data_IF_233966427949
#
_entry.id   IF_233966427949
#
_cell.length_a   1.000
_cell.length_b   1.000
_cell.length_c   1.000
_cell.angle_alpha   90.00
_cell.angle_beta   90.00
_cell.angle_gamma   90.00
#
_symmetry.space_group_name_H-M   'P 1'
#
loop_
_entity.id
_entity.type
_entity.pdbx_description
1 polymer ?
#
# COMPACT_ATOMS: atom_id res chain seq x y z
N UNK A 1 0.13 -33.46 -66.17
CA UNK A 1 -0.90 -33.00 -66.03
C UNK A 1 -1.15 -33.66 -64.50
N UNK A 2 -1.25 -33.43 -63.69
CA UNK A 2 -1.29 -31.89 -62.50
C UNK A 2 -2.74 -32.24 -62.09
N UNK A 3 -2.29 -32.32 -60.69
CA UNK A 3 -3.92 -32.28 -59.87
C UNK A 3 -3.56 -32.16 -58.70
N UNK A 4 -2.56 -30.98 -57.65
CA UNK A 4 -2.59 -31.31 -56.47
C UNK A 4 -4.03 -31.36 -55.84
N UNK A 5 -4.24 -31.65 -54.47
CA UNK A 5 -5.14 -31.47 -53.47
C UNK A 5 -4.99 -30.41 -52.35
N UNK A 6 -4.94 -29.44 -52.74
CA UNK A 6 -4.61 -28.60 -51.69
C UNK A 6 -5.96 -28.65 -50.52
N UNK A 7 -5.48 -29.01 -49.15
CA UNK A 7 -6.39 -29.33 -47.89
C UNK A 7 -6.54 -27.38 -48.01
N UNK A 8 -7.55 -27.05 -47.41
CA UNK A 8 -7.73 -25.53 -47.31
C UNK A 8 -8.65 -26.15 -45.62
N UNK A 9 -7.27 -25.63 -44.66
CA UNK A 9 -7.93 -25.65 -43.23
C UNK A 9 -7.98 -24.21 -43.32
N UNK A 10 -9.54 -23.74 -43.06
CA UNK A 10 -10.10 -23.13 -42.16
C UNK A 10 -9.57 -22.95 -40.66
N UNK A 11 -8.91 -21.87 -40.67
CA UNK A 11 -8.16 -21.57 -39.17
C UNK A 11 -9.30 -20.26 -38.50
N UNK A 12 -10.17 -21.06 -37.78
CA UNK A 12 -10.85 -20.06 -37.38
C UNK A 12 -10.82 -19.47 -36.33
N UNK A 13 -10.04 -18.21 -36.52
CA UNK A 13 -9.86 -17.14 -35.99
C UNK A 13 -10.40 -16.98 -34.78
N UNK A 14 -10.72 -17.36 -33.51
CA UNK A 14 -11.21 -16.61 -32.35
C UNK A 14 -10.71 -15.56 -31.94
N UNK A 15 -10.93 -14.08 -32.89
CA UNK A 15 -10.84 -12.73 -32.23
C UNK A 15 -11.80 -12.41 -31.10
N UNK A 16 -11.30 -13.30 -29.65
CA UNK A 16 -11.83 -12.69 -28.86
C UNK A 16 -11.29 -11.13 -28.66
N UNK A 17 -11.90 -10.11 -28.16
CA UNK A 17 -11.81 -9.03 -27.78
C UNK A 17 -10.74 -8.89 -26.60
N UNK A 18 -9.40 -8.18 -26.90
CA UNK A 18 -8.18 -8.19 -25.78
C UNK A 18 -9.21 -7.01 -25.23
N UNK A 19 -9.93 -7.67 -24.20
CA UNK A 19 -10.55 -7.13 -23.51
C UNK A 19 -9.48 -6.87 -22.19
N UNK A 20 -8.95 -5.69 -21.90
CA UNK A 20 -8.00 -5.43 -20.81
C UNK A 20 -8.60 -5.27 -19.75
N UNK A 21 -7.57 -5.64 -18.65
CA UNK A 21 -7.84 -5.57 -17.50
C UNK A 21 -8.76 -4.32 -16.56
N UNK A 22 -8.33 -3.09 -17.69
CA UNK A 22 -9.13 -1.90 -17.29
C UNK A 22 -10.22 -1.99 -18.17
N UNK A 23 -10.63 -2.68 -19.04
CA UNK A 23 -12.18 -2.56 -19.62
C UNK A 23 -12.55 -3.12 -19.23
N UNK A 24 -12.58 -4.62 -18.41
CA UNK A 24 -13.16 -5.27 -17.33
C UNK A 24 -13.63 -4.75 -16.48
N UNK A 25 -12.61 -3.98 -15.37
CA UNK A 25 -13.13 -3.77 -14.54
C UNK A 25 -13.89 -2.24 -14.72
N UNK A 26 -13.76 -1.55 -15.99
CA UNK A 26 -14.97 -0.52 -16.22
C UNK A 26 -16.26 -1.10 -16.68
N UNK A 27 -16.30 -2.08 -17.32
CA UNK A 27 -17.63 -3.27 -17.67
C UNK A 27 -17.93 -3.50 -16.55
N UNK A 28 -17.08 -4.17 -15.48
CA UNK A 28 -17.38 -4.79 -14.44
C UNK A 28 -17.37 -3.79 -13.16
N UNK A 29 -18.63 -3.44 -13.26
CA UNK A 29 -18.50 -2.83 -11.26
C UNK A 29 -18.83 -3.83 -10.33
N UNK A 30 -18.42 -4.70 -9.90
CA UNK A 30 -18.97 -4.84 -9.07
C UNK A 30 -17.93 -4.17 -7.79
N UNK A 31 -18.83 -4.18 -6.66
CA UNK A 31 -18.52 -2.99 -5.74
C UNK A 31 -19.91 -2.10 -5.27
N UNK A 32 -20.02 -2.36 -4.08
CA UNK A 32 -20.70 -1.34 -3.13
C UNK A 32 -21.64 0.26 -3.92
N UNK A 33 -22.13 -0.41 -5.56
CA UNK A 33 -22.57 1.10 -6.20
C UNK A 33 -23.36 1.52 -6.00
N UNK A 34 -25.36 1.05 -4.76
CA UNK A 34 -25.63 1.88 -4.02
C UNK A 34 -25.82 1.51 -2.63
N UNK A 35 -24.96 1.53 -2.24
CA UNK A 35 -24.84 2.03 -0.49
C UNK A 35 -24.54 3.50 -0.36
N UNK A 36 -25.22 4.02 -0.16
CA UNK A 36 -25.47 5.61 0.37
C UNK A 36 -24.93 5.62 1.31
N UNK A 37 -23.66 6.22 1.56
CA UNK A 37 -22.87 6.29 2.86
C UNK A 37 -23.36 7.51 3.74
N UNK A 38 -23.83 7.96 4.64
CA UNK A 38 -23.94 9.07 5.80
C UNK A 38 -23.34 8.90 6.69
N UNK A 39 -23.07 10.33 7.40
CA UNK A 39 -22.61 10.49 8.71
C UNK A 39 -23.05 9.77 9.94
N UNK A 40 -24.48 9.42 10.04
CA UNK A 40 -25.09 8.64 11.00
C UNK A 40 -24.57 7.08 10.74
N UNK A 41 -24.76 7.01 9.31
CA UNK A 41 -24.17 5.11 8.81
C UNK A 41 -23.01 5.16 9.45
N UNK A 42 -22.16 5.84 9.34
CA UNK A 42 -20.59 5.72 9.62
C UNK A 42 -20.46 5.71 11.49
N UNK A 43 -21.25 6.70 11.86
CA UNK A 43 -21.27 6.65 13.40
C UNK A 43 -22.02 5.41 14.10
N UNK A 44 -23.14 5.06 13.33
CA UNK A 44 -23.26 4.33 14.31
C UNK A 44 -22.85 2.61 13.58
N UNK A 45 -21.97 2.45 12.83
CA UNK A 45 -21.38 1.19 12.04
C UNK A 45 -19.83 0.79 12.12
N UNK A 46 -19.28 2.22 12.04
CA UNK A 46 -17.27 1.97 12.51
C UNK A 46 -17.03 1.37 12.77
N UNK A 47 -17.19 0.73 14.33
CA UNK A 47 -16.84 -0.10 14.89
C UNK A 47 -17.63 -1.71 15.36
N UNK A 48 -18.67 -1.60 13.98
CA UNK A 48 -19.02 -2.99 14.61
C UNK A 48 -18.55 -4.45 13.37
N UNK A 49 -17.80 -5.03 13.69
CA UNK A 49 -16.98 -6.37 13.35
C UNK A 49 -17.49 -7.43 13.76
N UNK A 50 -17.78 -8.23 12.28
CA UNK A 50 -18.06 -9.41 12.37
C UNK A 50 -17.01 -10.22 13.10
N UNK A 51 -16.46 -10.65 14.46
CA UNK A 51 -15.45 -11.44 14.90
C UNK A 51 -15.66 -13.13 14.24
N UNK A 52 -16.36 -13.28 13.88
CA UNK A 52 -16.52 -14.65 13.17
C UNK A 52 -15.91 -14.66 12.34
N UNK A 53 -15.24 -13.78 11.15
CA UNK A 53 -14.55 -13.85 10.41
C UNK A 53 -13.44 -13.21 10.32
N UNK A 54 -13.03 -12.64 11.50
CA UNK A 54 -11.53 -12.13 11.94
C UNK A 54 -10.62 -12.75 11.65
N UNK A 55 -10.17 -13.72 11.31
CA UNK A 55 -9.33 -14.82 10.97
C UNK A 55 -9.48 -15.57 9.34
N UNK A 56 -10.41 -14.97 8.77
CA UNK A 56 -10.94 -15.43 7.29
C UNK A 56 -10.23 -13.99 6.57
N UNK A 57 -9.23 -14.54 5.67
CA UNK A 57 -8.97 -13.53 4.36
C UNK A 57 -9.66 -13.66 3.02
N UNK A 58 -10.97 -12.29 2.97
CA UNK A 58 -11.48 -12.88 2.18
C UNK A 58 -10.94 -12.27 0.87
N UNK A 59 -10.13 -11.48 0.60
CA UNK A 59 -9.30 -11.03 0.16
C UNK A 59 -8.52 -11.96 -1.05
N UNK A 60 -8.68 -11.84 -2.26
CA UNK A 60 -8.11 -13.19 -3.06
C UNK A 60 -6.80 -12.71 -4.05
N UNK A 61 -6.66 -11.06 -4.32
CA UNK A 61 -5.90 -10.48 -5.51
C UNK A 61 -4.71 -11.10 -5.42
N UNK A 62 -3.95 -11.29 -3.76
CA UNK A 62 -2.50 -11.30 -3.93
C UNK A 62 -2.71 -10.92 -1.99
N UNK A 63 -0.97 -10.87 -2.24
CA UNK A 63 -0.74 -10.23 -0.50
C UNK A 63 -1.22 -9.59 0.00
N UNK A 64 -0.75 -9.36 1.41
CA UNK A 64 -1.68 -8.01 2.41
C UNK A 64 -0.79 -8.06 3.32
N UNK A 65 -0.09 -6.53 3.55
CA UNK A 65 1.01 -5.70 4.25
C UNK A 65 -0.06 -4.59 5.22
N UNK A 66 0.00 -4.51 6.33
CA UNK A 66 -0.32 -4.27 7.10
C UNK A 66 0.86 -3.32 8.10
N UNK A 67 0.89 -2.23 7.58
CA UNK A 67 1.56 -0.73 8.83
C UNK A 67 1.33 -1.03 9.58
N UNK A 68 2.07 -0.56 11.07
CA UNK A 68 1.67 -0.29 12.03
C UNK A 68 2.61 0.57 12.69
N UNK A 69 2.36 1.78 13.49
CA UNK A 69 2.92 2.34 13.94
C UNK A 69 2.58 2.60 15.68
N UNK A 70 4.11 3.37 16.08
CA UNK A 70 3.81 3.35 17.46
C UNK A 70 3.13 4.77 18.17
N UNK A 71 2.61 5.54 17.43
CA UNK A 71 1.69 7.01 17.81
C UNK A 71 0.56 6.68 17.51
N UNK A 72 0.07 5.52 16.94
CA UNK A 72 -1.65 5.08 16.28
C UNK A 72 -1.66 3.50 17.12
N UNK A 73 -1.17 3.53 18.77
CA UNK A 73 -1.44 2.00 18.73
C UNK A 73 -2.56 1.30 18.45
N UNK A 74 -3.58 2.02 18.15
CA UNK A 74 -5.00 0.58 17.67
C UNK A 74 -4.63 -0.05 16.90
N UNK A 75 -3.28 0.02 16.51
CA UNK A 75 -3.18 -0.62 14.60
C UNK A 75 -2.62 -2.27 15.45
N UNK A 76 -1.74 -1.92 16.28
CA UNK A 76 -1.33 -3.66 17.01
C UNK A 76 -2.36 -4.19 17.62
N UNK A 77 -3.42 -3.75 18.14
CA UNK A 77 -4.48 -4.20 18.41
C UNK A 77 -5.08 -4.83 17.27
N UNK A 78 -5.34 -4.36 16.64
CA UNK A 78 -6.02 -4.85 15.01
C UNK A 78 -5.69 -5.77 14.45
N UNK A 79 -4.35 -5.57 14.42
CA UNK A 79 -3.19 -6.79 13.72
C UNK A 79 -3.36 -8.44 14.48
N UNK A 80 -3.79 -7.86 16.12
CA UNK A 80 -3.95 -9.21 16.95
C UNK A 80 -4.90 -9.75 16.41
N UNK A 81 -6.00 -9.17 16.81
CA UNK A 81 -7.36 -9.60 16.55
C UNK A 81 -7.97 -10.22 15.40
N UNK A 82 -7.00 -9.16 14.03
CA UNK A 82 -7.64 -9.94 12.77
C UNK A 82 -6.42 -10.56 12.04
N UNK A 83 -4.96 -11.12 12.82
CA UNK A 83 -4.44 -11.47 12.19
C UNK A 83 -4.58 -12.36 10.61
N UNK A 84 -5.48 -13.30 10.82
CA UNK A 84 -5.95 -13.96 9.57
C UNK A 84 -5.99 -13.47 8.39
N UNK A 85 -6.18 -11.96 8.32
CA UNK A 85 -6.99 -11.19 7.34
C UNK A 85 -5.38 -10.58 6.66
N UNK A 86 -3.88 -10.86 7.39
CA UNK A 86 -2.87 -10.34 7.12
C UNK A 86 -1.28 -11.36 6.59
N UNK A 87 -0.71 -11.20 5.75
CA UNK A 87 0.13 -11.75 5.38
C UNK A 87 1.16 -11.50 6.05
N UNK A 88 1.37 -10.18 5.78
CA UNK A 88 2.62 -9.57 6.00
C UNK A 88 2.10 -8.45 7.26
N UNK A 89 2.96 -8.14 8.00
CA UNK A 89 2.70 -6.92 9.55
C UNK A 89 4.27 -5.98 9.13
N UNK A 90 3.80 -4.54 9.29
CA UNK A 90 5.29 -3.75 9.12
C UNK A 90 5.33 -3.12 10.35
N UNK A 91 5.93 -3.36 11.34
CA UNK A 91 6.20 -2.06 12.27
C UNK A 91 6.54 -1.32 12.26
N UNK A 92 6.27 0.29 12.28
CA UNK A 92 7.71 1.28 11.76
C UNK A 92 8.45 1.47 12.98
N UNK A 93 9.86 0.70 13.47
CA UNK A 93 10.22 1.46 14.18
C UNK A 93 11.43 1.65 13.66
N UNK A 94 12.21 1.36 12.79
CA UNK A 94 13.48 1.90 12.25
C UNK A 94 13.35 2.89 11.31
N UNK A 95 14.79 4.11 11.85
CA UNK A 95 15.45 4.60 10.71
C UNK A 95 16.78 4.53 10.96
N UNK A 96 17.09 5.02 9.50
CA UNK A 96 18.34 5.01 8.99
C UNK A 96 19.12 6.43 9.07
N UNK A 97 19.82 6.62 9.47
CA UNK A 97 20.28 7.95 9.97
C UNK A 97 21.81 8.07 8.78
N UNK A 98 21.87 8.92 8.06
CA UNK A 98 22.96 9.12 6.96
C UNK A 98 24.66 8.79 7.98
N UNK A 99 24.73 9.03 8.99
CA UNK A 99 25.44 9.50 9.75
C UNK A 99 26.09 8.05 10.61
N UNK A 100 27.19 7.26 9.82
CA UNK A 100 27.46 6.08 10.04
C UNK A 100 26.43 5.04 9.66
N UNK A 101 25.25 5.22 9.22
CA UNK A 101 23.79 4.52 9.08
C UNK A 101 23.58 3.75 10.35
N UNK A 102 23.46 4.97 11.23
CA UNK A 102 23.05 4.52 12.89
C UNK A 102 21.45 3.97 12.41
N UNK A 103 20.91 3.03 13.37
CA UNK A 103 19.92 2.59 13.16
C UNK A 103 19.10 3.04 14.52
N UNK A 104 18.00 4.13 14.27
CA UNK A 104 17.13 4.83 15.37
C UNK A 104 15.79 4.14 15.58
N UNK A 105 15.48 4.07 16.44
CA UNK A 105 13.98 3.12 17.24
C UNK A 105 13.78 1.94 17.41
N UNK A 106 15.13 1.33 17.78
CA UNK A 106 14.93 -0.34 18.63
C UNK A 106 14.43 -0.58 19.77
N UNK A 107 14.07 1.00 20.73
CA UNK A 107 13.75 1.11 21.50
C UNK A 107 11.96 0.66 21.66
N UNK A 108 11.58 0.97 20.06
CA UNK A 108 10.14 0.73 20.20
C UNK A 108 9.69 -0.83 19.81
N UNK A 109 10.56 -1.83 19.90
CA UNK A 109 10.34 -2.82 19.45
C UNK A 109 10.03 -3.70 20.94
N UNK A 110 8.74 -4.09 20.46
CA UNK A 110 7.86 -5.13 21.40
C UNK A 110 8.20 -6.58 21.09
N UNK A 111 9.21 -7.43 21.63
CA UNK A 111 9.54 -8.96 21.55
C UNK A 111 7.78 -10.07 21.99
N UNK A 112 7.07 -9.26 22.85
CA UNK A 112 6.04 -9.44 22.96
C UNK A 112 5.20 -10.07 22.04
N UNK A 113 4.68 -8.53 21.79
CA UNK A 113 3.49 -8.21 20.19
C UNK A 113 4.34 -8.88 19.08
N UNK A 114 5.46 -9.14 18.89
CA UNK A 114 6.49 -9.65 17.67
C UNK A 114 5.73 -11.61 18.03
N UNK A 115 6.19 -12.13 18.91
CA UNK A 115 5.43 -13.44 19.32
C UNK A 115 4.35 -13.41 19.58
N UNK A 116 2.97 -12.60 19.64
CA UNK A 116 1.86 -12.89 19.62
C UNK A 116 1.31 -12.90 18.53
N UNK A 117 1.86 -11.80 17.58
CA UNK A 117 1.11 -11.89 16.50
C UNK A 117 2.06 -12.88 15.12
N UNK A 118 3.00 -13.11 15.38
CA UNK A 118 3.85 -14.01 14.79
C UNK A 118 3.07 -15.25 15.19
N UNK A 119 2.61 -16.01 14.33
CA UNK A 119 2.18 -17.65 14.54
C UNK A 119 2.99 -18.47 14.22
N UNK A 120 3.14 -20.06 14.93
CA UNK A 120 3.76 -20.98 15.06
C UNK A 120 3.81 -21.76 13.50
N UNK A 121 2.92 -21.45 13.25
CA UNK A 121 2.87 -22.15 11.48
C UNK A 121 3.68 -21.09 10.33
N UNK A 122 4.13 -19.85 10.78
CA UNK A 122 4.15 -18.79 9.72
C UNK A 122 3.31 -17.92 8.80
N UNK A 123 1.98 -18.17 9.57
CA UNK A 123 0.79 -17.39 8.52
C UNK A 123 1.07 -16.15 8.07
N UNK A 124 1.61 -15.26 9.69
CA UNK A 124 1.70 -14.27 9.05
C UNK A 124 3.60 -13.76 9.85
N UNK A 125 3.81 -12.60 8.86
CA UNK A 125 5.06 -12.73 8.38
C UNK A 125 5.74 -10.82 9.55
N UNK A 126 6.19 -10.84 10.07
CA UNK A 126 6.66 -9.72 10.77
C UNK A 126 8.07 -9.49 10.41
N UNK A 127 7.26 -8.34 9.44
CA UNK A 127 8.78 -7.67 8.69
C UNK A 127 8.95 -6.06 8.60
N UNK A 128 9.55 -5.63 9.76
CA UNK A 128 9.34 -4.48 10.01
C UNK A 128 10.47 -3.40 9.18
N UNK A 129 9.69 -2.41 8.97
CA UNK A 129 10.21 -1.10 8.00
C UNK A 129 11.60 -0.12 8.63
N UNK A 130 12.57 -0.16 7.64
CA UNK A 130 13.52 0.66 7.57
C UNK A 130 13.63 1.74 6.95
N UNK A 131 13.61 3.03 7.19
CA UNK A 131 13.54 4.40 6.68
C UNK A 131 14.91 4.78 6.49
N UNK A 132 14.91 5.32 5.34
CA UNK A 132 15.61 6.55 5.18
C UNK A 132 15.47 7.95 5.76
N UNK A 133 16.17 8.52 6.74
CA UNK A 133 15.50 9.63 7.49
C UNK A 133 16.56 10.63 7.39
N UNK A 134 16.49 12.33 7.49
CA UNK A 134 17.34 12.81 7.20
C UNK A 134 18.31 13.14 5.93
N UNK A 135 17.91 11.67 5.50
CA UNK A 135 19.00 11.94 4.26
C UNK A 135 18.88 12.82 3.05
N UNK A 136 19.69 14.10 2.99
CA UNK A 136 20.16 15.05 1.86
C UNK A 136 21.12 14.21 0.62
N UNK A 137 20.53 14.94 -0.36
CA UNK A 137 20.80 14.59 -2.06
C UNK A 137 23.04 13.90 -1.79
N UNK A 138 23.54 14.99 -1.09
CA UNK A 138 24.85 14.63 -0.88
C UNK A 138 25.12 13.19 -0.08
N UNK A 139 24.34 13.08 0.55
CA UNK A 139 24.47 11.40 1.42
C UNK A 139 24.38 10.50 0.31
N UNK A 140 23.30 10.81 -0.60
CA UNK A 140 22.81 9.60 -1.86
C UNK A 140 23.87 10.00 -2.37
N UNK A 141 24.65 10.94 -2.92
CA UNK A 141 25.66 10.52 -3.77
C UNK A 141 26.78 10.59 -3.05
N UNK A 142 26.91 10.53 -1.98
CA UNK A 142 28.46 10.38 -1.26
C UNK A 142 28.27 8.18 -1.11
N UNK A 143 27.37 7.17 -0.87
CA UNK A 143 26.84 6.71 -1.04
C UNK A 143 27.18 5.45 -2.33
N UNK A 144 26.54 6.51 -3.78
CA UNK A 144 26.72 5.75 -4.98
C UNK A 144 27.95 5.92 -5.06
N UNK A 145 28.87 6.47 -4.62
CA UNK A 145 30.38 7.02 -4.59
C UNK A 145 31.07 5.68 -4.30
N UNK A 146 30.65 5.02 -3.29
CA UNK A 146 31.60 3.40 -2.95
C UNK A 146 30.74 2.62 -2.64
N UNK A 147 30.00 2.38 -3.10
CA UNK A 147 28.45 1.37 -3.28
C UNK A 147 28.59 0.26 -3.04
N UNK A 148 29.82 -0.41 -3.07
CA UNK A 148 29.84 -1.56 -2.42
C UNK A 148 30.16 -1.83 -1.39
N UNK A 149 31.14 -0.71 -0.51
CA UNK A 149 31.86 -0.41 1.06
C UNK A 149 30.46 -0.09 1.30
N UNK A 150 29.67 1.19 1.52
CA UNK A 150 28.51 1.69 2.05
C UNK A 150 27.35 0.76 2.08
N UNK A 151 27.02 -0.11 0.62
CA UNK A 151 25.67 -0.91 0.87
C UNK A 151 26.37 -2.12 2.41
N UNK A 152 27.56 -2.87 1.89
CA UNK A 152 27.76 -3.86 2.92
C UNK A 152 27.76 -3.30 4.51
N UNK A 153 27.78 -1.85 4.03
CA UNK A 153 27.95 -1.41 6.38
C UNK A 153 26.42 -1.39 6.48
N UNK A 154 25.35 -1.08 5.65
CA UNK A 154 24.12 -0.40 5.96
C UNK A 154 23.35 -1.97 5.85
N UNK A 155 23.84 -3.10 5.10
CA UNK A 155 23.16 -4.80 5.02
C UNK A 155 23.62 -5.40 6.35
N UNK A 156 24.94 -5.05 6.98
CA UNK A 156 25.62 -5.65 8.22
C UNK A 156 24.62 -4.94 9.56
N UNK A 157 24.15 -4.05 9.31
CA UNK A 157 23.45 -3.40 10.34
C UNK A 157 22.09 -3.52 10.13
N UNK A 158 21.42 -3.61 9.09
CA UNK A 158 19.91 -4.21 8.87
C UNK A 158 19.91 -5.57 9.40
N UNK A 159 20.84 -6.80 9.07
CA UNK A 159 21.18 -7.46 9.11
C UNK A 159 20.93 -8.44 10.70
N UNK A 160 21.48 -7.81 11.53
CA UNK A 160 22.27 -7.11 13.20
C UNK A 160 20.63 -7.62 13.15
N UNK A 161 19.52 -6.48 13.14
CA UNK A 161 18.19 -6.27 14.15
C UNK A 161 17.49 -7.38 13.45
N UNK A 162 17.55 -7.80 12.08
CA UNK A 162 17.06 -8.92 11.76
C UNK A 162 17.50 -10.12 12.32
N UNK A 163 18.62 -10.33 12.66
CA UNK A 163 18.47 -11.89 13.18
C UNK A 163 18.62 -11.32 14.53
N UNK A 164 18.64 -10.26 15.89
CA UNK A 164 18.83 -10.24 16.80
C UNK A 164 17.04 -10.56 17.55
N UNK A 165 16.11 -10.21 16.68
CA UNK A 165 14.77 -10.37 17.00
C UNK A 165 13.93 -11.17 15.86
N UNK A 166 15.09 -12.00 15.47
CA UNK A 166 14.05 -13.29 14.29
C UNK A 166 13.02 -12.70 13.46
N UNK A 167 13.16 -11.58 12.94
CA UNK A 167 11.80 -10.95 11.81
C UNK A 167 12.10 -11.73 10.99
N UNK A 168 10.76 -11.91 9.95
CA UNK A 168 10.71 -13.31 9.21
C UNK A 168 11.10 -11.70 7.50
N UNK A 169 11.21 -10.67 7.96
CA UNK A 169 12.21 -10.43 6.74
C UNK A 169 11.74 -8.62 6.95
N UNK A 170 12.19 -7.36 6.27
CA UNK A 170 11.85 -6.36 6.41
C UNK A 170 11.35 -5.52 5.29
N UNK A 171 10.66 -4.64 5.26
CA UNK A 171 10.09 -3.45 4.45
C UNK A 171 11.24 -2.15 4.44
N UNK A 172 12.10 -2.09 3.17
CA UNK A 172 12.92 -0.35 3.26
C UNK A 172 12.37 0.20 2.70
N UNK A 173 12.04 1.53 2.87
CA UNK A 173 11.87 2.79 2.16
C UNK A 173 13.49 3.50 2.38
N UNK A 174 13.90 3.86 1.03
CA UNK A 174 15.39 4.34 0.89
C UNK A 174 14.86 5.69 -0.04
N UNK A 175 13.32 6.07 -0.47
CA UNK A 175 13.04 7.40 -1.51
C UNK A 175 13.21 6.86 -2.85
N UNK A 176 14.65 7.01 -3.15
CA UNK A 176 15.05 6.61 -4.12
C UNK A 176 16.02 5.14 -4.74
N UNK A 177 14.85 4.32 -4.74
CA UNK A 177 15.41 2.49 -4.54
C UNK A 177 16.47 2.87 -6.16
N UNK A 178 16.20 3.08 -7.56
CA UNK A 178 16.72 3.32 -8.68
C UNK A 178 17.94 3.65 -8.44
N UNK A 179 18.58 4.71 -7.57
CA UNK A 179 19.91 4.98 -7.00
C UNK A 179 21.04 3.97 -6.32
N UNK A 180 20.18 2.51 -5.99
CA UNK A 180 20.87 1.94 -5.03
C UNK A 180 20.40 0.04 -5.81
N UNK A 181 21.17 0.11 -7.01
CA UNK A 181 21.07 -1.07 -7.65
C UNK A 181 22.11 -1.93 -6.54
N UNK A 182 23.64 -1.52 -6.32
CA UNK A 182 23.97 -2.86 -5.39
C UNK A 182 24.04 -2.87 -4.58
N UNK A 183 22.98 -2.24 -3.46
CA UNK A 183 22.59 -2.15 -2.24
C UNK A 183 21.65 -2.69 -2.09
N UNK A 184 20.84 -2.71 -3.19
CA UNK A 184 19.45 -3.76 -3.33
C UNK A 184 20.07 -5.24 -3.33
N UNK A 185 20.48 -5.27 -4.46
CA UNK A 185 21.56 -6.48 -4.64
C UNK A 185 22.42 -7.28 -3.20
N UNK A 186 23.00 -6.81 -2.75
CA UNK A 186 23.70 -7.10 -1.53
C UNK A 186 22.06 -7.47 -0.11
N UNK A 187 21.47 -5.96 -0.35
CA UNK A 187 20.87 -6.53 0.92
C UNK A 187 19.14 -7.80 0.22
N UNK A 188 19.43 -7.84 -0.70
CA UNK A 188 18.42 -9.02 -1.20
C UNK A 188 19.27 -10.50 -0.85
N UNK A 189 20.75 -10.44 -1.65
CA UNK A 189 21.12 -11.94 -1.26
C UNK A 189 21.48 -12.05 0.24
N UNK A 190 21.31 -11.15 1.14
CA UNK A 190 21.76 -11.01 2.68
C UNK A 190 20.49 -11.92 3.20
N UNK A 191 19.08 -10.84 2.37
CA UNK A 191 18.20 -11.40 3.64
C UNK A 191 17.66 -13.06 2.79
N UNK A 192 17.80 -12.96 1.51
CA UNK A 192 17.46 -14.43 1.08
C UNK A 192 18.56 -15.36 1.42
N UNK A 193 19.52 -15.24 1.54
CA UNK A 193 20.18 -16.52 2.33
C UNK A 193 19.78 -17.26 3.85
N UNK A 194 19.08 -16.23 5.00
CA UNK A 194 18.40 -16.87 5.68
C UNK A 194 16.72 -16.79 5.63
N UNK A 195 16.24 -17.08 4.56
CA UNK A 195 14.98 -17.00 4.46
C UNK A 195 14.11 -16.06 4.42
N UNK A 196 14.86 -14.97 4.68
CA UNK A 196 14.06 -13.91 5.03
C UNK A 196 13.45 -12.64 4.12
N UNK A 197 12.31 -12.17 4.11
CA UNK A 197 11.35 -11.36 3.36
C UNK A 197 12.27 -10.07 2.76
N UNK A 198 11.79 -9.23 1.62
CA UNK A 198 12.71 -8.56 1.19
C UNK A 198 10.91 -7.55 0.13
N UNK A 199 10.59 -6.68 1.45
CA UNK A 199 9.24 -5.68 0.37
C UNK A 199 10.38 -4.43 0.48
N UNK A 200 10.31 -3.70 -1.20
CA UNK A 200 10.55 -2.62 -1.01
C UNK A 200 9.37 -1.59 -1.22
N UNK A 201 9.36 -0.52 -0.40
CA UNK A 201 8.62 0.85 -0.79
C UNK A 201 8.95 1.23 -1.74
N UNK A 202 8.12 1.92 -3.10
CA UNK A 202 7.87 2.48 -4.09
C UNK A 202 6.73 3.59 -4.39
N UNK A 203 7.59 5.39 -4.60
CA UNK A 203 7.09 6.71 -4.71
C UNK A 203 6.02 6.07 -5.67
N UNK A 204 4.79 7.25 -5.74
CA UNK A 204 3.38 6.39 -6.79
C UNK A 204 4.35 7.29 -8.06
N UNK A 205 3.66 6.82 -9.37
CA UNK A 205 4.23 7.71 -10.62
C UNK A 205 2.79 8.67 -11.04
N UNK A 206 3.76 10.22 -11.14
CA UNK A 206 2.57 11.41 -11.02
C UNK A 206 2.66 12.32 -11.85
N UNK A 207 3.92 11.88 -12.85
CA UNK A 207 4.71 13.07 -13.82
C UNK A 207 5.54 11.62 -14.99
N UNK A 208 6.03 12.43 -15.69
CA UNK A 208 6.59 11.47 -17.02
C UNK A 208 8.49 11.90 -16.34
N UNK A 209 8.69 12.66 -15.44
CA UNK A 209 10.03 12.49 -15.00
C UNK A 209 10.35 11.22 -13.95
N UNK A 210 9.21 10.98 -13.07
CA UNK A 210 9.32 9.97 -12.48
C UNK A 210 9.02 8.31 -13.29
N UNK A 211 8.53 8.41 -14.10
CA UNK A 211 8.77 7.08 -15.24
C UNK A 211 9.64 7.43 -15.82
N UNK A 212 10.38 8.22 -16.00
CA UNK A 212 12.24 7.88 -16.55
C UNK A 212 13.08 6.94 -15.93
N UNK A 213 12.74 6.91 -13.85
CA UNK A 213 13.35 6.54 -13.29
C UNK A 213 12.87 5.22 -12.17
N UNK A 214 11.39 4.87 -12.35
CA UNK A 214 10.93 3.85 -12.31
C UNK A 214 9.58 3.70 -13.23
N UNK A 215 10.01 2.70 -14.30
CA UNK A 215 9.06 2.33 -15.39
C UNK A 215 9.30 0.50 -15.22
N UNK A 216 8.33 0.12 -16.27
CA UNK A 216 8.44 -1.53 -16.55
C UNK A 216 10.38 -2.33 -16.58
N UNK A 217 10.56 -1.60 -17.03
CA UNK A 217 12.18 -2.52 -17.13
C UNK A 217 12.91 -2.60 -16.21
N UNK A 218 12.99 -0.91 -15.49
CA UNK A 218 13.60 -1.01 -13.78
C UNK A 218 12.40 -1.78 -13.29
N UNK A 219 11.28 -2.00 -12.69
CA UNK A 219 10.79 -2.81 -12.09
C UNK A 219 10.98 -4.07 -12.39
N UNK A 220 11.15 -4.44 -13.71
CA UNK A 220 11.15 -6.17 -14.12
C UNK A 220 12.66 -6.56 -13.55
N UNK A 221 13.70 -5.41 -13.30
CA UNK A 221 14.98 -5.50 -12.91
C UNK A 221 14.64 -5.85 -11.54
N UNK A 222 13.99 -4.86 -11.15
CA UNK A 222 14.01 -4.89 -9.46
C UNK A 222 13.76 -6.46 -8.64
N UNK A 223 12.13 -6.88 -9.35
CA UNK A 223 11.51 -7.83 -9.33
C UNK A 223 12.14 -9.17 -9.20
N UNK A 224 13.41 -9.55 -9.80
CA UNK A 224 14.35 -10.58 -10.19
C UNK A 224 15.22 -10.77 -8.10
N UNK A 225 14.84 -9.60 -7.48
CA UNK A 225 15.56 -9.61 -6.46
C UNK A 225 15.16 -9.32 -5.11
N UNK A 226 13.66 -8.54 -5.42
CA UNK A 226 12.69 -8.02 -4.11
C UNK A 226 11.46 -8.98 -4.41
N UNK A 227 10.93 -9.31 -3.31
CA UNK A 227 9.52 -10.45 -3.06
C UNK A 227 8.54 -9.70 -3.32
N UNK A 228 8.51 -8.18 -2.71
CA UNK A 228 6.56 -7.52 -3.02
C UNK A 228 7.38 -6.21 -2.91
N UNK A 229 6.85 -5.15 -3.51
CA UNK A 229 6.62 -3.34 -3.74
C UNK A 229 5.33 -3.04 -3.12
N UNK A 230 6.21 -2.56 -1.69
CA UNK A 230 4.71 -1.34 -1.45
C UNK A 230 4.73 0.05 -2.22
N UNK A 231 3.86 0.09 -3.38
CA UNK A 231 3.74 1.45 -3.52
C UNK A 231 2.72 2.38 -3.10
N UNK A 232 3.31 3.88 -2.71
CA UNK A 232 2.58 4.53 -2.11
C UNK A 232 1.53 5.32 -3.12
N UNK A 233 0.82 4.49 -3.55
CA UNK A 233 -0.49 4.84 -4.52
C UNK A 233 -1.87 6.06 -3.49
N UNK A 234 -1.21 6.44 -2.89
CA UNK A 234 -2.22 7.40 -1.62
C UNK A 234 -1.25 9.13 -1.83
N UNK A 235 -2.15 9.89 -1.02
CA UNK A 235 -1.84 11.75 -1.05
C UNK A 235 -1.32 12.14 -2.56
N UNK A 236 -2.41 11.71 -3.41
CA UNK A 236 -2.35 12.07 -4.40
C UNK A 236 -2.37 14.02 -4.64
N UNK A 237 -3.43 14.59 -3.82
CA UNK A 237 -3.68 15.90 -3.78
C UNK A 237 -2.91 16.22 -2.62
N UNK A 238 -2.05 15.68 -1.74
CA UNK A 238 -1.54 16.56 -0.79
C UNK A 238 -0.18 17.37 -1.02
N UNK A 239 -0.05 17.59 -1.99
CA UNK A 239 0.51 18.74 -2.48
C UNK A 239 0.21 19.91 -3.09
N UNK A 240 -1.25 19.81 -3.30
CA UNK A 240 -1.77 21.17 -3.60
C UNK A 240 -2.82 21.69 -2.93
N UNK A 241 -3.35 23.05 -2.13
CA UNK A 241 -3.78 23.54 -1.69
C UNK A 241 -5.11 23.64 -1.39
N UNK A 242 -5.64 23.24 -3.03
CA UNK A 242 -7.27 22.94 -3.43
C UNK A 242 -7.91 21.78 -2.87
N UNK A 243 -6.43 21.24 -2.30
CA UNK A 243 -7.25 19.80 -2.55
C UNK A 243 -7.71 19.07 -3.42
N UNK A 244 -7.91 17.65 -3.22
CA UNK A 244 -9.34 16.57 -4.26
C UNK A 244 -8.54 15.07 -3.22
N UNK A 245 -8.70 14.50 -4.00
CA UNK A 245 -8.82 12.76 -3.68
C UNK A 245 -7.75 12.26 -3.25
N UNK A 246 -7.43 11.40 -2.44
CA UNK A 246 -6.30 11.01 -2.01
C UNK A 246 -5.56 9.90 -2.84
N UNK A 247 -6.20 9.27 -3.35
CA UNK A 247 -5.99 7.76 -4.22
C UNK A 247 -6.98 7.77 -5.98
N UNK A 248 -7.08 8.61 -6.65
CA UNK A 248 -8.13 8.34 -7.66
C UNK A 248 -8.12 7.07 -8.50
N UNK A 249 -8.75 6.29 -8.58
CA UNK A 249 -8.75 4.94 -8.76
C UNK A 249 -8.07 4.97 -10.36
N UNK A 250 -8.38 5.46 -11.31
CA UNK A 250 -7.56 5.92 -12.62
C UNK A 250 -6.24 5.94 -12.31
N UNK A 251 -5.42 6.86 -11.22
CA UNK A 251 -4.74 7.11 -11.33
C UNK A 251 -3.60 5.60 -10.68
N UNK A 252 -4.03 5.02 -9.58
CA UNK A 252 -3.78 3.43 -9.39
C UNK A 252 -3.74 2.87 -10.42
N UNK A 253 -4.80 2.27 -11.60
CA UNK A 253 -4.80 1.83 -12.76
C UNK A 253 -2.98 1.89 -13.18
N UNK A 254 -3.30 3.16 -13.76
CA UNK A 254 -1.87 4.19 -14.33
C UNK A 254 -0.87 3.50 -13.96
N UNK A 255 -0.76 3.64 -12.42
CA UNK A 255 0.66 2.95 -11.93
C UNK A 255 1.12 1.69 -12.03
N UNK A 256 -0.08 0.30 -11.84
CA UNK A 256 0.10 -0.49 -11.75
C UNK A 256 0.36 -1.10 -13.53
N UNK A 257 -0.24 -0.74 -14.61
CA UNK A 257 -0.10 -0.74 -15.81
C UNK A 257 1.46 -0.51 -16.37
N UNK A 258 1.74 0.95 -15.91
CA UNK A 258 3.05 1.34 -16.02
C UNK A 258 4.35 0.77 -15.80
N UNK A 259 3.88 0.07 -14.57
CA UNK A 259 5.29 -0.45 -13.60
C UNK A 259 5.24 -2.28 -13.92
N UNK A 260 3.98 -2.63 -14.05
CA UNK A 260 3.98 -4.28 -14.08
C UNK A 260 3.95 -4.82 -15.44
N UNK A 261 3.98 -5.88 -15.66
CA UNK A 261 3.59 -7.05 -16.48
C UNK A 261 3.14 -8.51 -16.28
N UNK A 262 2.75 -9.18 -16.72
CA UNK A 262 1.46 -10.30 -16.66
C UNK A 262 2.51 -11.57 -15.77
N UNK A 263 3.80 -11.28 -15.85
CA UNK A 263 5.38 -12.00 -15.23
C UNK A 263 4.99 -11.21 -13.92
N UNK A 264 5.10 -10.35 -13.67
CA UNK A 264 5.69 -9.39 -12.06
C UNK A 264 5.00 -9.08 -11.58
N UNK A 265 3.39 -8.95 -11.86
CA UNK A 265 2.37 -7.95 -11.40
C UNK A 265 1.97 -7.98 -9.79
N UNK A 266 2.13 -10.00 -9.59
CA UNK A 266 1.84 -10.12 -8.10
C UNK A 266 2.68 -9.83 -7.12
N UNK A 267 3.54 -9.26 -7.58
CA UNK A 267 4.87 -8.53 -6.63
C UNK A 267 4.45 -7.30 -6.22
N UNK A 268 3.54 -6.40 -7.05
CA UNK A 268 3.03 -5.12 -6.52
C UNK A 268 2.09 -5.19 -5.45
N UNK A 269 2.22 -4.50 -4.23
CA UNK A 269 1.18 -4.42 -3.36
C UNK A 269 0.20 -2.81 -3.41
N UNK A 270 -0.82 -2.61 -3.71
CA UNK A 270 -1.41 -0.70 -4.26
C UNK A 270 -1.39 -0.78 -2.77
N UNK A 271 -1.31 0.55 -2.55
CA UNK A 271 -1.32 1.10 -1.36
C UNK A 271 -2.86 1.59 -0.88
N UNK A 272 -3.11 1.70 0.09
CA UNK A 272 -4.90 2.34 0.68
C UNK A 272 -4.29 2.83 1.67
N UNK A 273 -4.69 4.54 1.84
CA UNK A 273 -4.89 5.11 3.17
C UNK A 273 -5.67 5.26 3.78
N UNK A 274 -5.76 4.73 5.51
CA UNK A 274 -6.79 4.52 6.09
C UNK A 274 -7.16 5.49 6.89
N UNK A 275 -6.60 6.94 6.58
CA UNK A 275 -6.83 8.14 6.86
C UNK A 275 -7.52 9.48 6.22
N UNK A 276 -7.94 10.42 7.03
CA UNK A 276 -8.27 11.56 5.57
C UNK A 276 -7.51 12.64 5.79
N UNK A 277 -7.94 13.82 4.51
CA UNK A 277 -7.11 14.09 4.62
C UNK A 277 -8.61 15.79 4.59
N UNK A 278 -8.14 16.73 5.44
CA UNK A 278 -8.84 17.83 5.08
C UNK A 278 -8.20 19.13 4.68
N UNK A 279 -8.47 19.87 3.35
CA UNK A 279 -7.90 20.94 2.33
C UNK A 279 -8.58 22.25 3.00
N UNK A 280 -8.18 23.24 2.69
CA UNK A 280 -8.24 24.48 3.30
C UNK A 280 -7.53 25.40 2.23
N UNK A 281 -7.87 26.48 1.40
CA UNK A 281 -6.96 27.31 0.97
C UNK A 281 -5.89 28.22 1.51
N UNK A 282 -6.14 28.08 2.39
CA UNK A 282 -5.76 29.06 3.82
C UNK A 282 -4.29 28.18 4.66
N UNK A 283 -4.53 27.26 4.33
CA UNK A 283 -3.43 25.88 5.20
C UNK A 283 -3.09 25.13 4.63
N UNK A 284 -2.28 24.63 4.93
CA UNK A 284 -1.23 23.18 4.50
C UNK A 284 -2.30 22.08 4.66
N UNK A 285 -2.35 21.11 3.82
CA UNK A 285 -3.31 20.06 3.85
C UNK A 285 -2.82 19.17 5.18
N UNK A 286 -3.97 19.10 5.88
CA UNK A 286 -4.14 18.46 7.47
C UNK A 286 -4.66 16.99 7.69
N UNK A 287 -3.63 15.91 7.79
CA UNK A 287 -3.97 14.22 7.79
C UNK A 287 -5.04 14.51 9.02
N UNK A 288 -6.31 13.69 8.68
CA UNK A 288 -6.85 13.69 10.27
C UNK A 288 -7.31 11.94 10.34
N UNK A 289 -7.14 11.55 11.92
CA UNK A 289 -7.46 9.78 11.98
C UNK A 289 -9.02 9.98 12.06
N UNK A 290 -10.15 8.53 11.17
CA UNK A 290 -10.97 8.29 11.16
C UNK A 290 -12.03 8.42 12.48
N UNK A 291 -11.43 8.31 13.53
CA UNK A 291 -12.06 7.95 14.61
C UNK A 291 -12.71 9.74 14.81
N UNK A 292 -11.66 10.68 14.74
CA UNK A 292 -11.92 11.82 15.04
C UNK A 292 -12.64 12.30 14.15
N UNK A 293 -12.85 12.22 12.37
CA UNK A 293 -13.94 12.44 11.70
C UNK A 293 -15.50 11.60 11.80
N UNK A 294 -14.97 10.68 12.62
CA UNK A 294 -16.09 10.23 13.23
C UNK A 294 -17.32 11.20 14.82
N UNK A 295 -16.04 11.77 15.43
CA UNK A 295 -16.47 12.21 16.20
C UNK A 295 -16.84 13.86 15.88
N UNK A 296 -16.32 14.50 14.63
CA UNK A 296 -17.11 15.12 14.16
C UNK A 296 -18.43 14.89 13.36
N UNK A 297 -18.56 13.80 12.53
CA UNK A 297 -19.83 13.16 12.03
C UNK A 297 -20.61 13.49 13.32
N UNK A 298 -20.71 13.15 14.35
CA UNK A 298 -21.57 12.97 15.78
C UNK A 298 -21.86 14.27 15.97
N UNK A 299 -21.50 15.60 15.79
CA UNK A 299 -22.03 16.90 15.58
C UNK A 299 -22.85 17.30 15.00
N UNK A 300 -22.47 16.18 13.12
CA UNK A 300 -23.16 16.89 12.51
C UNK A 300 -24.79 16.42 11.77
N UNK A 301 -24.76 15.36 12.44
CA UNK A 301 -26.67 14.13 12.73
C UNK A 301 -27.25 15.84 12.92
N UNK A 302 -27.86 15.60 12.06
CA UNK A 302 -29.41 16.76 12.14
C UNK A 302 -30.19 16.07 11.24
N UNK A 303 -31.23 16.58 11.27
CA UNK A 303 -33.14 16.45 10.38
C UNK A 303 -32.57 15.96 9.25
N UNK A 304 -31.58 15.83 8.47
CA UNK A 304 -31.33 15.88 7.11
C UNK A 304 -30.22 14.77 6.40
N UNK A 305 -29.53 14.64 7.55
CA UNK A 305 -28.34 13.29 7.44
C UNK A 305 -27.94 13.42 5.73
N UNK A 306 -27.34 14.14 4.95
CA UNK A 306 -26.79 14.20 3.78
C UNK A 306 -26.07 13.39 3.68
N UNK A 307 -26.21 12.58 2.47
CA UNK A 307 -25.21 11.61 1.99
C UNK A 307 -23.68 12.28 1.70
N UNK A 308 -22.69 11.69 1.66
CA UNK A 308 -21.35 12.22 1.86
C UNK A 308 -21.30 12.33 0.28
N UNK A 309 -20.61 13.18 -0.52
CA UNK A 309 -20.43 13.45 -1.79
C UNK A 309 -19.51 12.48 -2.76
N UNK A 310 -19.82 11.65 -3.31
CA UNK A 310 -19.35 10.84 -3.66
C UNK A 310 -18.51 11.32 -5.74
N UNK A 311 -17.49 11.18 -5.67
CA UNK A 311 -16.62 11.63 -6.99
C UNK A 311 -16.65 10.00 -7.81
N UNK A 312 -17.14 10.06 -8.93
CA UNK A 312 -17.31 8.91 -9.78
C UNK A 312 -16.12 8.82 -10.76
N UNK A 313 -15.12 9.60 -10.66
CA UNK A 313 -13.93 9.48 -11.19
C UNK A 313 -12.74 9.06 -10.41
N UNK A 314 -12.65 9.27 -9.41
CA UNK A 314 -11.81 9.04 -8.07
C UNK A 314 -12.33 7.63 -7.77
N UNK A 315 -13.51 7.62 -7.56
CA UNK A 315 -14.33 6.72 -6.77
C UNK A 315 -13.87 6.93 -5.29
N UNK A 316 -14.05 8.16 -4.70
CA UNK A 316 -13.86 8.48 -3.17
C UNK A 316 -15.07 9.49 -2.80
N UNK A 317 -15.40 9.37 -1.50
CA UNK A 317 -16.46 10.52 -0.97
C UNK A 317 -15.16 11.60 -0.23
N UNK A 318 -16.26 12.58 -0.13
CA UNK A 318 -15.74 13.75 0.58
C UNK A 318 -17.20 14.63 0.88
N UNK A 319 -16.82 15.26 2.19
CA UNK A 319 -17.47 16.41 2.47
C UNK A 319 -17.27 17.83 2.92
N UNK A 320 -18.20 18.85 3.34
CA UNK A 320 -17.72 19.98 3.59
C UNK A 320 -17.84 20.11 5.14
N UNK A 321 -16.45 20.60 5.59
CA UNK A 321 -16.43 20.69 6.90
C UNK A 321 -16.95 22.20 7.11
N UNK A 322 -17.66 22.65 8.46
CA UNK A 322 -18.57 23.68 8.76
C UNK A 322 -17.47 25.03 9.06
N UNK A 323 -15.89 24.84 8.65
CA UNK A 323 -14.89 25.60 8.50
C UNK A 323 -14.41 26.21 7.45
N UNK A 324 -15.29 25.50 6.58
CA UNK A 324 -15.37 25.86 4.65
C UNK A 324 -14.02 24.51 4.07
N UNK A 325 -13.11 24.01 5.18
CA UNK A 325 -12.24 22.88 4.72
C UNK A 325 -13.03 21.47 3.80
N UNK A 326 -12.57 21.12 2.90
CA UNK A 326 -12.91 19.65 2.56
C UNK A 326 -12.37 18.53 3.02
N UNK A 327 -13.10 17.58 2.90
CA UNK A 327 -13.04 16.78 3.27
C UNK A 327 -12.30 15.30 2.56
N UNK A 328 -11.58 14.73 2.11
CA UNK A 328 -11.72 13.46 1.61
C UNK A 328 -10.92 12.16 2.47
N UNK A 329 -11.58 11.33 2.04
CA UNK A 329 -11.65 10.08 3.69
C UNK A 329 -12.00 8.55 2.63
N UNK A 330 -10.96 7.70 2.87
CA UNK A 330 -12.20 6.34 2.80
C UNK A 330 -13.30 5.78 3.17
N UNK A 331 -14.25 5.10 2.84
CA UNK A 331 -15.21 4.81 2.99
C UNK A 331 -15.60 3.35 2.88
N UNK A 332 -15.87 2.53 3.15
CA UNK A 332 -16.12 1.02 2.71
C UNK A 332 -16.17 0.84 1.29
N UNK A 333 -17.29 2.16 0.49
CA UNK A 333 -16.92 1.93 -1.12
C UNK A 333 -15.74 1.93 -1.68
N UNK A 334 -15.03 2.90 -1.27
CA UNK A 334 -13.87 3.72 -1.61
C UNK A 334 -12.87 2.26 -1.89
N UNK A 335 -12.63 1.99 -0.29
CA UNK A 335 -11.30 0.40 0.04
C UNK A 335 -12.25 -0.73 -1.43
N UNK A 336 -13.77 -1.07 -1.01
CA UNK A 336 -13.93 -2.30 -1.55
C UNK A 336 -14.02 -1.77 -2.94
N UNK A 337 -14.16 -0.86 -3.75
CA UNK A 337 -13.81 -0.76 -5.30
C UNK A 337 -12.21 -1.05 -5.68
N UNK A 338 -11.23 -0.50 -4.72
CA UNK A 338 -9.90 -0.85 -4.73
C UNK A 338 -9.38 -2.25 -4.48
N UNK A 339 -10.06 -2.99 -3.68
CA UNK A 339 -9.96 -4.09 -3.11
C UNK A 339 -9.97 -5.42 -4.48
N UNK A 340 -11.77 -4.84 -4.95
CA UNK A 340 -11.82 -5.44 -6.60
C UNK A 340 -10.95 -5.16 -7.74
N UNK A 341 -10.27 -3.40 -7.89
CA UNK A 341 -9.44 -3.66 -8.84
C UNK A 341 -8.21 -4.35 -8.16
N UNK A 342 -7.88 -4.35 -7.14
CA UNK A 342 -6.99 -5.45 -6.72
C UNK A 342 -6.92 -6.86 -7.25
N UNK A 343 -8.15 -7.33 -7.27
CA UNK A 343 -8.73 -8.59 -7.64
C UNK A 343 -8.63 -9.31 -9.01
N UNK A 344 -8.91 -7.88 -9.69
CA UNK A 344 -9.16 -8.30 -10.83
C UNK A 344 -7.72 -7.81 -11.83
N UNK A 345 -6.39 -7.04 -11.29
CA UNK A 345 -5.22 -6.82 -11.84
C UNK A 345 -4.25 -7.92 -10.70
N UNK A 346 -4.95 -8.75 -9.99
CA UNK A 346 -3.57 -9.85 -9.06
C UNK A 346 -3.19 -9.01 -8.48
N UNK A 347 -3.11 -7.98 -8.18
CA UNK A 347 -2.60 -7.30 -7.18
C UNK A 347 -2.65 -8.03 -5.90
N UNK A 348 -1.45 -7.64 -4.77
CA UNK A 348 -1.91 -7.42 -3.29
C UNK A 348 -2.49 -5.87 -3.01
N UNK A 349 -2.56 -5.71 -1.58
CA UNK A 349 -2.65 -4.53 -0.92
C UNK A 349 -1.74 -3.92 0.07
N UNK A 350 -1.50 -2.95 0.15
CA UNK A 350 -0.50 -2.42 1.65
C UNK A 350 -1.06 -1.27 2.37
N UNK A 351 -1.34 -1.41 3.50
CA UNK A 351 -2.45 -0.47 4.03
C UNK A 351 -1.85 0.44 5.21
N UNK A 352 -1.77 1.82 4.54
CA UNK A 352 -1.45 2.96 5.09
C UNK A 352 -2.08 3.78 6.31
N UNK A 353 -2.31 3.74 7.91
CA UNK A 353 -1.87 2.62 8.53
C UNK A 353 -3.38 2.04 9.30
N UNK A 354 -3.42 0.73 9.75
CA UNK A 354 -4.38 0.16 10.16
C UNK A 354 -4.72 0.53 11.54
N UNK A 355 -3.66 1.46 12.25
CA UNK A 355 -4.50 2.18 13.52
C UNK A 355 -5.12 3.57 13.16
N UNK A 356 -5.01 3.54 12.10
CA UNK A 356 -5.93 5.01 11.71
C UNK A 356 -7.19 5.07 11.00
N UNK A 357 -7.59 3.84 10.73
CA UNK A 357 -8.97 3.72 10.06
C UNK A 357 -10.04 3.20 11.10
N UNK A 358 -11.23 3.15 10.06
CA UNK A 358 -12.35 2.27 10.86
C UNK A 358 -12.42 1.05 11.42
N UNK A 359 -12.86 0.47 11.66
CA UNK A 359 -13.16 -1.32 12.22
C UNK A 359 -13.94 -1.58 11.59
N UNK A 360 -14.92 -1.54 10.72
CA UNK A 360 -15.44 -2.36 10.00
C UNK A 360 -14.68 -2.52 8.75
N UNK A 361 -13.92 -1.76 8.39
CA UNK A 361 -12.55 -1.63 7.04
C UNK A 361 -12.10 -3.21 7.47
N UNK A 362 -11.74 -3.97 8.29
CA UNK A 362 -11.26 -5.06 8.41
C UNK A 362 -12.15 -5.96 8.07
N UNK A 363 -13.36 -5.77 7.86
CA UNK A 363 -14.64 -6.64 7.86
C UNK A 363 -14.45 -7.12 6.26
N UNK A 364 -13.81 -6.68 5.16
CA UNK A 364 -14.02 -6.45 3.84
C UNK A 364 -12.30 -7.46 3.32
#
# INVERSE_FOLDING_TARGET
>A
MSKYYALLLTTLLCLFPLVTAHDAHQQVSFGLKDQTETPESVVREHDQIDETMAHEKTFKGGDTLAYVTPWNNHGYDIVKEFKGKFDFVSPVWYYIEPQGYTIVGEHDVDENWVKEVGNDDGSIKVVPRFQFRNWEIQHYQSFVTNAEQEASKVVEKIMDQVSKYDFDGIVLECGYPSFFPIFLQQLSTALHKFDKQFILVLPPLRSDEQKKFLNADVFAGLAKIIDRFSIMTYDYSSHVPSGGPSSPIDWVIENIETLTNDENRHQLLIGLNMYGMAYNERSMPQPMLLKDLVEKFEDWIDEEDEPFDWDKEAEEHSIQDMDGSTLWFPTLRSIGNRIHLAEDYGVGLSLWEVGQGLDYFVSL
#
